data_IF_249939431827
#
_entry.id   IF_249939431827
#
_cell.length_a   1.000
_cell.length_b   1.000
_cell.length_c   1.000
_cell.angle_alpha   90.00
_cell.angle_beta   90.00
_cell.angle_gamma   90.00
#
_symmetry.space_group_name_H-M   'P 1'
#
loop_
_entity.id
_entity.type
_entity.pdbx_description
1 polymer ?
#
# COMPACT_ATOMS: atom_id res chain seq x y z
N UNK A 1 6.54 -88.90 -32.30
CA UNK A 1 6.89 -87.38 -31.98
C UNK A 1 5.85 -86.84 -30.87
N UNK A 2 6.22 -87.17 -29.54
CA UNK A 2 5.30 -87.01 -28.71
C UNK A 2 5.53 -85.52 -27.86
N UNK A 3 4.55 -84.45 -28.06
CA UNK A 3 4.45 -83.13 -27.10
C UNK A 3 4.26 -83.63 -26.04
N UNK A 4 5.29 -83.20 -25.05
CA UNK A 4 5.26 -82.76 -23.73
C UNK A 4 4.50 -81.74 -23.14
N UNK A 5 3.20 -81.93 -22.23
CA UNK A 5 2.72 -80.11 -21.77
C UNK A 5 3.36 -80.33 -20.14
N UNK A 6 4.00 -78.85 -20.11
CA UNK A 6 4.72 -79.23 -18.66
C UNK A 6 3.65 -77.97 -18.17
N UNK A 7 2.54 -78.31 -16.89
CA UNK A 7 1.65 -78.12 -16.47
C UNK A 7 2.62 -76.81 -15.41
N UNK A 8 2.68 -75.74 -15.73
CA UNK A 8 3.36 -74.52 -14.32
C UNK A 8 1.89 -74.40 -13.57
N UNK A 9 2.01 -74.80 -12.16
CA UNK A 9 1.02 -74.47 -11.52
C UNK A 9 1.65 -73.09 -10.43
N UNK A 10 0.87 -71.92 -10.71
CA UNK A 10 0.97 -70.86 -10.22
C UNK A 10 0.59 -71.26 -8.97
N UNK A 11 0.69 -71.25 -7.76
CA UNK A 11 0.61 -70.85 -6.14
C UNK A 11 0.44 -69.36 -5.98
N UNK A 12 -0.55 -68.80 -6.38
CA UNK A 12 -0.75 -67.18 -5.85
C UNK A 12 -0.87 -67.21 -4.34
N UNK A 13 -0.02 -66.62 -3.89
CA UNK A 13 0.10 -66.24 -2.28
C UNK A 13 -0.03 -64.95 -1.83
N UNK A 14 -1.53 -65.00 -1.60
CA UNK A 14 -1.91 -63.50 -0.99
C UNK A 14 -1.64 -63.03 0.06
N UNK A 15 -0.57 -61.95 -0.38
CA UNK A 15 0.09 -61.57 1.43
C UNK A 15 -1.18 -60.20 1.35
N UNK A 16 -2.13 -60.85 2.63
CA UNK A 16 -2.82 -59.04 2.43
C UNK A 16 -1.58 -58.46 3.45
N UNK A 17 -1.62 -57.56 2.65
CA UNK A 17 -0.87 -56.17 3.34
C UNK A 17 -1.61 -55.33 4.71
N UNK A 18 -1.78 -55.76 5.89
CA UNK A 18 -2.44 -54.81 6.41
C UNK A 18 -2.21 -53.48 6.50
N UNK A 19 -2.19 -52.19 5.41
CA UNK A 19 -2.63 -51.23 5.85
C UNK A 19 -2.79 -50.18 7.29
N UNK A 20 -1.94 -50.15 7.95
CA UNK A 20 -2.30 -49.38 9.13
C UNK A 20 -2.56 -48.39 8.75
N UNK A 21 -3.69 -47.05 8.49
CA UNK A 21 -4.16 -46.24 8.17
C UNK A 21 -3.59 -45.66 9.61
N UNK A 22 -2.41 -44.43 9.29
CA UNK A 22 -2.01 -43.89 10.21
C UNK A 22 -3.01 -42.86 10.20
N UNK A 23 -3.14 -42.30 11.55
CA UNK A 23 -4.42 -41.20 11.73
C UNK A 23 -3.93 -39.83 11.08
N UNK A 24 -4.60 -39.77 10.12
CA UNK A 24 -4.45 -37.98 9.10
C UNK A 24 -4.55 -36.72 10.26
N UNK A 25 -3.58 -36.40 11.35
CA UNK A 25 -3.26 -35.10 11.50
C UNK A 25 -4.04 -34.19 10.77
N UNK A 26 -5.28 -33.89 11.08
CA UNK A 26 -5.86 -32.63 10.84
C UNK A 26 -5.38 -31.27 11.03
N UNK A 27 -4.21 -31.02 10.31
CA UNK A 27 -4.09 -29.71 10.69
C UNK A 27 -5.17 -28.44 11.05
N UNK A 28 -5.60 -28.48 11.63
CA UNK A 28 -6.65 -27.17 12.04
C UNK A 28 -5.23 -25.91 12.30
N UNK A 29 -5.09 -25.57 11.01
CA UNK A 29 -4.97 -23.97 11.05
C UNK A 29 -5.30 -23.35 11.83
N UNK A 30 -5.07 -23.15 13.43
CA UNK A 30 -5.08 -22.48 14.44
C UNK A 30 -4.65 -20.74 13.55
N UNK A 31 -5.95 -20.10 13.39
CA UNK A 31 -6.10 -19.12 13.05
C UNK A 31 -5.29 -18.30 14.07
N UNK A 32 -3.83 -18.36 14.03
CA UNK A 32 -3.45 -17.07 15.05
C UNK A 32 -4.17 -15.78 14.78
N UNK A 33 -4.68 -15.30 16.01
CA UNK A 33 -5.94 -14.17 16.56
C UNK A 33 -4.31 -13.49 16.95
N UNK A 34 -3.90 -12.22 15.63
CA UNK A 34 -3.29 -11.38 15.87
C UNK A 34 -4.12 -10.64 16.87
N UNK A 35 -3.99 -10.39 18.02
CA UNK A 35 -4.86 -9.79 19.00
C UNK A 35 -3.56 -8.42 19.67
N UNK A 36 -2.87 -7.89 18.57
CA UNK A 36 -2.75 -6.67 18.43
C UNK A 36 -3.59 -5.48 17.60
N UNK A 37 -4.95 -5.63 18.31
CA UNK A 37 -5.66 -4.22 17.88
C UNK A 37 -4.88 -3.13 17.75
N UNK A 38 -4.37 -2.59 16.44
CA UNK A 38 -4.02 -1.16 16.59
C UNK A 38 -5.63 0.10 16.73
N UNK A 39 -5.38 0.47 17.94
CA UNK A 39 -7.03 1.04 17.47
C UNK A 39 -6.37 2.86 18.35
N UNK A 40 -7.11 3.81 17.18
CA UNK A 40 -7.06 4.81 17.27
C UNK A 40 -7.87 5.26 18.98
N UNK A 41 -7.44 6.44 19.50
CA UNK A 41 -8.29 6.94 20.94
C UNK A 41 -8.88 7.95 20.03
N UNK A 42 -10.11 8.08 20.34
CA UNK A 42 -10.94 8.50 18.59
C UNK A 42 -11.42 9.88 19.92
N UNK A 43 -10.99 9.70 21.58
CA UNK A 43 -11.54 11.05 22.44
C UNK A 43 -10.07 11.74 22.29
N UNK A 44 -9.26 11.30 22.17
CA UNK A 44 -7.67 12.27 22.13
C UNK A 44 -8.02 12.66 20.48
N UNK A 45 -8.29 11.92 19.75
CA UNK A 45 -8.20 12.57 18.11
C UNK A 45 -9.01 14.13 18.26
N UNK A 46 -10.38 13.62 18.48
CA UNK A 46 -11.50 14.90 18.61
C UNK A 46 -11.13 15.73 19.36
N UNK A 47 -10.20 15.80 20.58
CA UNK A 47 -9.19 16.80 21.58
C UNK A 47 -8.72 17.59 20.44
N UNK A 48 -7.53 16.80 20.16
CA UNK A 48 -6.43 17.32 19.25
C UNK A 48 -7.00 18.05 17.90
N UNK A 49 -7.93 17.80 17.37
CA UNK A 49 -8.70 18.07 16.29
C UNK A 49 -9.56 19.62 16.59
N UNK A 50 -9.99 19.46 17.78
CA UNK A 50 -10.38 20.64 18.94
C UNK A 50 -9.80 21.84 18.92
N UNK A 51 -8.73 21.25 19.26
CA UNK A 51 -7.93 22.29 19.79
C UNK A 51 -6.60 23.31 18.89
N UNK A 52 -6.37 22.19 18.03
CA UNK A 52 -5.82 22.70 16.56
C UNK A 52 -6.86 23.67 15.93
N UNK A 53 -8.29 23.52 15.80
CA UNK A 53 -8.92 24.38 15.42
C UNK A 53 -9.25 25.42 16.23
N UNK A 54 -9.12 25.78 17.35
CA UNK A 54 -8.82 27.21 18.33
C UNK A 54 -7.79 27.77 18.17
N UNK A 55 -6.46 27.53 17.89
CA UNK A 55 -5.72 27.99 17.69
C UNK A 55 -5.25 28.93 16.26
N UNK A 56 -6.02 28.00 15.23
CA UNK A 56 -6.23 28.75 13.33
C UNK A 56 -7.46 29.89 13.75
N UNK A 57 -8.14 29.42 14.68
CA UNK A 57 -9.60 30.67 15.09
C UNK A 57 -9.10 31.84 15.15
N UNK A 58 -8.35 31.90 16.26
CA UNK A 58 -7.60 33.28 16.57
C UNK A 58 -7.31 34.36 15.93
N UNK A 59 -6.54 33.65 14.44
CA UNK A 59 -6.14 34.39 13.43
C UNK A 59 -6.70 35.00 12.30
N UNK A 60 -8.55 34.38 12.56
CA UNK A 60 -9.00 34.70 10.96
C UNK A 60 -10.43 35.33 11.54
N UNK A 61 -11.08 36.04 10.80
CA UNK A 61 -12.14 36.96 10.97
C UNK A 61 -13.33 36.42 10.95
N UNK A 62 -14.50 36.87 11.92
CA UNK A 62 -15.40 35.59 12.89
C UNK A 62 -16.28 35.64 11.63
N UNK A 63 -16.20 36.04 10.63
CA UNK A 63 -17.42 35.54 9.44
C UNK A 63 -16.66 34.39 8.50
N UNK A 64 -15.80 33.70 9.02
CA UNK A 64 -15.62 32.80 7.91
C UNK A 64 -15.77 30.89 8.56
N UNK A 65 -16.24 31.01 9.40
CA UNK A 65 -16.48 29.25 9.77
C UNK A 65 -17.76 28.64 9.94
N UNK A 66 -17.82 27.87 9.03
CA UNK A 66 -19.07 27.31 8.15
C UNK A 66 -19.40 25.98 8.18
N UNK A 67 -17.92 25.39 8.63
CA UNK A 67 -17.84 23.51 9.08
C UNK A 67 -17.27 23.32 10.58
N UNK A 68 -17.77 22.10 11.38
CA UNK A 68 -16.88 21.85 12.05
C UNK A 68 -15.63 21.46 11.75
N UNK A 69 -14.84 21.50 13.14
CA UNK A 69 -13.02 21.25 12.79
C UNK A 69 -13.40 19.61 12.15
N UNK A 70 -12.65 18.95 11.19
CA UNK A 70 -12.38 17.68 10.71
C UNK A 70 -10.91 17.11 10.69
N UNK A 71 -9.80 18.44 10.86
CA UNK A 71 -8.10 18.39 11.19
C UNK A 71 -7.55 18.56 12.41
N UNK A 72 -6.25 18.14 12.04
CA UNK A 72 -5.26 18.84 12.78
C UNK A 72 -3.84 17.82 12.13
N UNK A 73 -3.35 18.58 12.38
CA UNK A 73 -1.58 18.05 12.75
C UNK A 73 -0.64 18.53 13.63
N UNK A 74 -0.26 17.75 13.77
CA UNK A 74 1.10 18.38 14.86
C UNK A 74 2.12 17.17 14.77
N UNK A 75 3.74 17.85 15.21
CA UNK A 75 4.93 16.62 15.01
C UNK A 75 4.74 15.55 16.62
N UNK A 76 4.82 14.82 16.23
CA UNK A 76 5.27 13.73 17.52
C UNK A 76 6.60 13.89 18.22
N UNK A 77 6.67 12.84 19.27
CA UNK A 77 7.91 12.64 20.02
C UNK A 77 9.37 12.20 19.68
N UNK A 78 9.24 11.61 18.61
CA UNK A 78 10.13 11.19 17.26
C UNK A 78 10.14 11.73 16.34
N UNK A 79 9.81 13.14 15.99
CA UNK A 79 9.88 14.11 14.73
C UNK A 79 9.11 13.48 13.49
N UNK A 80 8.09 13.17 13.75
CA UNK A 80 7.10 12.74 12.49
C UNK A 80 6.29 13.45 12.63
N UNK A 81 5.65 14.26 11.58
CA UNK A 81 4.34 15.04 11.14
C UNK A 81 3.06 14.02 11.31
N UNK A 82 2.49 14.00 12.02
CA UNK A 82 1.06 13.57 12.13
C UNK A 82 -0.10 13.99 11.95
N UNK A 83 -1.07 14.01 10.99
CA UNK A 83 -2.44 13.96 10.71
C UNK A 83 -3.31 13.41 10.91
N UNK A 84 -4.32 13.82 11.48
CA UNK A 84 -5.63 13.15 12.00
C UNK A 84 -6.77 13.94 11.37
N UNK A 85 -7.85 13.50 10.57
CA UNK A 85 -8.81 13.74 9.98
C UNK A 85 -9.91 12.60 10.15
N UNK A 86 -10.81 13.29 10.86
CA UNK A 86 -12.19 12.63 10.52
C UNK A 86 -13.12 12.95 9.78
N UNK A 87 -13.84 11.85 9.16
CA UNK A 87 -15.09 11.88 8.25
C UNK A 87 -15.80 11.02 8.91
N UNK A 88 -17.06 11.30 7.88
CA UNK A 88 -18.46 10.68 8.40
C UNK A 88 -18.93 9.44 8.91
N UNK A 89 -17.32 8.19 8.10
CA UNK A 89 -17.61 7.35 8.42
C UNK A 89 -16.23 6.63 9.44
N UNK A 90 -15.23 7.55 9.75
CA UNK A 90 -14.09 7.05 10.52
C UNK A 90 -13.35 8.11 10.57
N UNK A 91 -12.01 7.63 10.50
CA UNK A 91 -10.93 8.16 10.92
C UNK A 91 -9.84 8.15 9.74
N UNK A 92 -9.25 9.07 9.21
CA UNK A 92 -7.67 8.75 8.68
C UNK A 92 -6.39 9.11 9.66
N UNK A 93 -5.41 8.59 9.42
CA UNK A 93 -4.07 8.98 9.97
C UNK A 93 -2.96 9.17 9.19
N UNK A 94 -2.31 10.18 8.79
CA UNK A 94 -1.17 10.17 8.08
C UNK A 94 0.05 9.98 9.27
N UNK A 95 0.87 9.12 9.06
CA UNK A 95 2.19 9.55 9.66
C UNK A 95 3.80 9.83 8.74
N UNK A 96 4.78 10.75 8.46
CA UNK A 96 5.51 10.66 7.67
C UNK A 96 6.56 11.20 8.52
N UNK A 97 8.08 10.95 8.36
CA UNK A 97 9.76 11.15 9.06
C UNK A 97 9.52 12.51 8.15
N UNK A 98 10.36 13.59 9.08
CA UNK A 98 11.07 14.51 7.90
C UNK A 98 11.98 14.31 7.00
N UNK A 99 11.82 14.63 5.97
CA UNK A 99 12.65 14.44 4.59
C UNK A 99 12.17 12.78 3.99
N UNK A 100 11.26 12.01 4.86
CA UNK A 100 11.46 10.84 4.21
C UNK A 100 10.00 11.38 2.50
N UNK A 101 9.99 10.65 1.74
CA UNK A 101 9.35 10.23 0.63
C UNK A 101 8.24 9.68 0.89
N UNK A 102 8.36 9.15 1.88
CA UNK A 102 7.15 7.91 1.87
C UNK A 102 6.76 7.96 3.39
N UNK A 103 5.34 7.61 3.36
CA UNK A 103 4.50 8.19 4.78
C UNK A 103 3.56 6.71 5.60
N UNK A 104 3.06 6.69 6.34
CA UNK A 104 2.35 5.50 7.03
C UNK A 104 0.67 5.72 6.78
N UNK A 105 -0.01 5.33 6.09
CA UNK A 105 -1.36 5.32 5.83
C UNK A 105 -2.61 4.70 6.72
N UNK A 106 -3.41 5.33 7.97
CA UNK A 106 -4.20 4.22 8.07
C UNK A 106 -5.56 4.80 8.54
N UNK A 107 -6.47 3.79 8.31
CA UNK A 107 -7.81 4.19 8.47
C UNK A 107 -8.49 3.47 9.28
N UNK A 108 -9.24 4.34 10.31
CA UNK A 108 -10.45 3.42 11.20
C UNK A 108 -11.29 3.92 10.79
N UNK A 109 -12.21 2.27 11.73
CA UNK A 109 -13.77 3.25 11.93
C UNK A 109 -13.87 4.12 12.57
N UNK A 110 -15.36 4.43 12.75
CA UNK A 110 -15.88 5.50 13.96
C UNK A 110 -15.52 5.01 15.62
N UNK A 111 -15.40 3.66 16.15
CA UNK A 111 -15.26 2.79 16.83
C UNK A 111 -13.28 3.19 17.52
N UNK A 112 -12.82 3.60 16.46
CA UNK A 112 -11.41 3.69 16.26
C UNK A 112 -10.99 2.22 15.92
N UNK A 113 -11.27 0.77 15.96
CA UNK A 113 -10.63 -0.21 15.46
C UNK A 113 -9.76 -0.03 14.06
N UNK A 114 -8.88 -0.07 13.85
CA UNK A 114 -8.15 -0.16 12.25
C UNK A 114 -9.20 -0.98 11.08
N UNK A 115 -9.09 -0.10 10.19
CA UNK A 115 -10.01 -0.59 8.86
C UNK A 115 -9.10 -0.77 7.65
N UNK A 116 -7.93 -0.26 7.69
CA UNK A 116 -6.72 -0.28 6.59
C UNK A 116 -5.65 0.51 7.11
N UNK A 117 -4.48 -0.17 6.47
CA UNK A 117 -3.36 0.44 6.65
C UNK A 117 -1.98 0.23 5.65
N UNK A 118 -1.04 0.90 5.22
CA UNK A 118 -0.57 0.93 4.47
C UNK A 118 0.58 2.04 4.07
N UNK A 119 1.75 1.96 3.36
CA UNK A 119 2.56 2.81 2.99
C UNK A 119 1.74 3.80 1.75
N UNK A 120 2.61 4.92 1.40
CA UNK A 120 2.24 5.73 0.27
C UNK A 120 3.64 6.25 0.10
N UNK A 121 4.06 6.92 -0.97
CA UNK A 121 4.86 7.97 -1.78
C UNK A 121 3.91 9.15 -1.63
N UNK A 122 4.71 10.25 -1.18
CA UNK A 122 4.53 11.92 -1.04
C UNK A 122 2.92 12.31 -0.97
N UNK A 123 1.86 11.09 -0.92
CA UNK A 123 0.28 11.00 -0.68
C UNK A 123 -0.03 11.01 -2.53
N UNK A 124 1.11 10.46 -3.52
CA UNK A 124 0.83 9.98 -4.41
C UNK A 124 0.32 9.06 -4.80
N UNK A 125 0.74 7.79 -4.83
CA UNK A 125 0.24 6.46 -4.54
C UNK A 125 0.71 5.48 -3.62
N UNK A 126 0.14 4.59 -3.35
CA UNK A 126 -0.18 3.69 -2.52
C UNK A 126 1.19 2.23 -2.93
N UNK A 127 2.06 2.48 -2.39
CA UNK A 127 3.06 1.55 -2.12
C UNK A 127 3.29 0.29 -0.62
N UNK A 128 4.18 -0.63 -1.14
CA UNK A 128 4.26 -1.90 -0.09
C UNK A 128 2.87 -2.92 -0.27
N UNK A 129 2.60 -3.82 1.32
CA UNK A 129 1.54 -4.10 1.58
C UNK A 129 0.41 -3.58 2.34
N UNK A 130 -0.65 -3.56 1.39
CA UNK A 130 -1.71 -2.80 2.58
C UNK A 130 -2.86 -3.86 2.74
N UNK A 131 -3.11 -3.69 4.10
CA UNK A 131 -3.90 -4.50 4.79
C UNK A 131 -5.42 -4.10 5.11
N UNK A 132 -6.60 -4.58 4.82
CA UNK A 132 -8.13 -4.68 4.89
C UNK A 132 -8.18 -5.38 6.29
N UNK A 133 -9.07 -4.73 7.18
CA UNK A 133 -9.44 -5.48 8.35
C UNK A 133 -11.15 -5.36 8.69
N UNK A 134 -11.84 -6.11 8.79
CA UNK A 134 -13.18 -5.90 10.05
C UNK A 134 -13.28 -5.48 10.93
N UNK A 135 -14.42 -4.57 10.97
CA UNK A 135 -14.71 -3.99 12.58
C UNK A 135 -14.52 -4.94 13.39
N UNK A 136 -14.27 -6.32 13.80
CA UNK A 136 -13.92 -6.75 14.47
C UNK A 136 -12.41 -7.04 14.73
N UNK A 137 -11.50 -6.24 13.65
CA UNK A 137 -9.77 -6.69 13.73
C UNK A 137 -9.77 -7.51 13.25
N UNK A 138 -10.34 -8.91 11.89
CA UNK A 138 -9.65 -9.63 11.70
C UNK A 138 -9.21 -9.36 10.05
N UNK A 139 -7.97 -9.85 9.62
CA UNK A 139 -7.29 -9.32 8.20
C UNK A 139 -8.22 -10.31 7.63
N UNK A 140 -9.13 -9.03 6.58
CA UNK A 140 -9.78 -9.71 5.58
C UNK A 140 -9.53 -9.85 3.87
N UNK A 141 -8.33 -9.01 3.93
CA UNK A 141 -7.62 -8.64 2.56
C UNK A 141 -6.18 -8.65 3.00
N UNK A 142 -5.09 -8.79 2.02
CA UNK A 142 -3.82 -8.07 1.99
C UNK A 142 -3.28 -8.02 0.26
N UNK A 143 -2.88 -6.79 0.31
CA UNK A 143 -2.76 -6.33 -1.36
C UNK A 143 -1.07 -6.48 -1.38
N UNK A 144 -0.14 -6.57 -1.99
CA UNK A 144 1.02 -6.19 -2.50
C UNK A 144 0.66 -5.46 -3.93
N UNK A 145 1.19 -3.75 -3.16
CA UNK A 145 0.63 -2.42 -4.30
C UNK A 145 2.39 -2.43 -5.36
N UNK A 146 3.08 -3.32 -4.73
CA UNK A 146 4.00 -2.87 -5.98
C UNK A 146 4.56 -4.47 -6.53
N UNK A 147 3.55 -5.57 -6.50
CA UNK A 147 3.57 -6.68 -7.84
C UNK A 147 3.48 -6.23 -8.78
N UNK A 148 2.77 -5.21 -9.33
CA UNK A 148 2.65 -5.10 -10.76
C UNK A 148 3.81 -4.62 -11.29
N UNK A 149 4.86 -3.73 -10.91
CA UNK A 149 5.63 -2.92 -10.82
C UNK A 149 7.00 -3.72 -10.70
N UNK A 150 7.21 -4.65 -10.27
CA UNK A 150 8.51 -5.45 -10.00
C UNK A 150 9.77 -5.84 -10.91
N UNK A 151 9.11 -5.47 -12.28
CA UNK A 151 9.57 -5.61 -13.21
C UNK A 151 10.76 -4.76 -13.26
N UNK A 152 10.20 -3.18 -13.16
CA UNK A 152 10.74 -2.42 -13.58
C UNK A 152 10.29 -1.35 -12.23
N UNK A 153 10.84 -1.74 -11.40
CA UNK A 153 10.60 -1.18 -9.92
C UNK A 153 11.02 0.16 -9.52
N UNK A 154 10.30 1.06 -8.16
CA UNK A 154 10.95 1.86 -7.59
C UNK A 154 12.59 2.11 -7.66
N UNK A 155 13.47 1.21 -7.62
CA UNK A 155 14.57 0.90 -7.84
C UNK A 155 15.28 1.65 -9.18
N UNK A 156 14.77 1.29 -10.06
CA UNK A 156 14.77 1.72 -11.46
C UNK A 156 14.23 3.44 -11.76
N UNK A 157 13.64 3.54 -11.13
CA UNK A 157 12.73 4.82 -11.50
C UNK A 157 13.90 5.74 -10.83
N UNK A 158 14.69 5.32 -9.49
CA UNK A 158 15.11 6.75 -8.84
C UNK A 158 16.57 6.44 -9.52
N UNK A 159 17.24 5.18 -10.33
CA UNK A 159 18.40 5.49 -11.43
C UNK A 159 17.97 6.36 -12.22
N UNK A 160 16.47 6.05 -13.13
CA UNK A 160 15.79 6.96 -14.11
C UNK A 160 15.86 8.38 -13.85
N UNK A 161 15.47 8.80 -12.37
CA UNK A 161 15.76 10.24 -11.67
C UNK A 161 17.29 10.98 -11.46
N UNK A 162 18.26 10.07 -11.75
CA UNK A 162 19.50 10.27 -10.79
C UNK A 162 20.23 10.45 -12.69
N UNK A 163 19.99 9.43 -13.63
CA UNK A 163 20.11 10.22 -14.81
C UNK A 163 19.92 11.14 -15.97
N UNK A 164 18.56 11.67 -15.14
CA UNK A 164 17.99 13.17 -14.98
C UNK A 164 18.17 14.19 -14.86
N UNK A 165 18.63 13.87 -13.69
CA UNK A 165 18.95 15.16 -13.15
C UNK A 165 17.72 15.77 -11.91
N UNK A 166 16.80 14.66 -12.07
CA UNK A 166 15.61 15.32 -11.08
C UNK A 166 15.63 15.38 -9.59
N UNK A 167 15.33 16.66 -9.46
CA UNK A 167 15.35 16.47 -7.92
C UNK A 167 13.70 16.14 -7.11
N UNK A 168 13.50 15.14 -6.33
CA UNK A 168 12.57 14.43 -5.94
C UNK A 168 11.87 15.49 -4.61
N UNK A 169 12.77 16.61 -4.34
CA UNK A 169 12.26 17.23 -3.15
C UNK A 169 11.51 18.36 -3.99
N UNK A 170 11.73 18.44 -5.27
CA UNK A 170 10.94 19.68 -5.66
C UNK A 170 9.61 19.63 -5.45
N UNK A 171 8.94 20.94 -5.44
CA UNK A 171 7.15 20.76 -5.21
C UNK A 171 6.79 20.43 -6.52
N UNK A 172 7.38 20.78 -7.96
CA UNK A 172 6.99 20.35 -9.26
C UNK A 172 7.54 19.37 -9.64
N UNK A 173 8.27 18.35 -8.62
CA UNK A 173 8.46 17.31 -9.58
C UNK A 173 7.33 16.12 -8.77
N UNK A 174 6.67 15.47 -10.21
CA UNK A 174 5.69 14.33 -9.55
C UNK A 174 6.07 12.91 -10.20
N UNK A 175 6.15 12.02 -8.98
CA UNK A 175 6.11 10.77 -9.98
C UNK A 175 4.62 10.04 -9.24
N UNK A 176 3.81 9.37 -10.08
CA UNK A 176 3.14 8.58 -10.08
C UNK A 176 3.20 6.80 -10.55
N UNK A 177 2.34 5.96 -10.07
CA UNK A 177 2.03 4.65 -11.22
C UNK A 177 0.73 4.34 -11.22
N UNK A 178 -0.11 3.66 -12.46
CA UNK A 178 -1.09 3.26 -12.36
C UNK A 178 -1.34 2.19 -13.49
N UNK A 179 -2.34 1.34 -13.19
CA UNK A 179 -2.05 0.38 -14.22
C UNK A 179 -3.55 0.87 -15.42
N UNK A 180 -3.18 0.42 -16.60
CA UNK A 180 -4.39 0.62 -17.58
C UNK A 180 -5.35 0.24 -17.54
N UNK A 181 -6.78 0.10 -18.64
CA UNK A 181 -7.49 -0.77 -18.78
C UNK A 181 -7.03 -2.46 -18.97
N UNK A 182 -6.02 -2.32 -19.57
CA UNK A 182 -5.36 -3.86 -19.97
C UNK A 182 -4.43 -4.35 -19.09
N UNK A 183 -4.55 -4.08 -17.76
CA UNK A 183 -3.41 -4.19 -16.85
C UNK A 183 -1.93 -3.90 -16.94
N UNK A 184 -1.78 -3.10 -17.77
CA UNK A 184 -0.41 -2.64 -18.24
C UNK A 184 -0.04 -1.65 -17.22
N UNK A 185 0.89 -1.81 -16.25
CA UNK A 185 1.26 -1.00 -14.91
C UNK A 185 2.31 -0.18 -15.81
N UNK A 186 2.33 1.24 -15.38
CA UNK A 186 2.91 2.21 -15.96
C UNK A 186 3.88 3.05 -14.62
N UNK A 187 4.75 3.91 -14.98
CA UNK A 187 5.08 5.04 -13.86
C UNK A 187 4.90 5.92 -15.17
N UNK A 188 4.62 6.76 -14.27
CA UNK A 188 4.82 8.55 -14.49
C UNK A 188 5.42 9.50 -14.08
N UNK A 189 6.68 10.15 -14.54
CA UNK A 189 7.28 10.91 -13.88
C UNK A 189 7.28 12.21 -14.40
N UNK A 190 6.90 13.57 -13.59
CA UNK A 190 7.12 14.82 -14.12
C UNK A 190 7.72 16.05 -13.35
N UNK A 191 9.17 16.91 -13.96
CA UNK A 191 9.46 17.46 -13.84
C UNK A 191 9.89 18.89 -14.37
N UNK A 192 10.16 20.03 -13.59
CA UNK A 192 11.10 20.91 -14.22
C UNK A 192 12.20 20.59 -14.91
N UNK A 193 12.44 20.97 -16.16
CA UNK A 193 13.71 21.20 -16.68
C UNK A 193 14.21 22.27 -16.82
N UNK A 194 15.24 22.58 -15.62
CA UNK A 194 15.85 23.65 -15.26
C UNK A 194 16.23 24.69 -16.32
N UNK A 195 16.94 23.93 -16.95
CA UNK A 195 17.49 24.31 -18.72
C UNK A 195 16.95 25.32 -19.52
N UNK A 196 16.18 24.96 -19.93
CA UNK A 196 14.82 25.23 -20.72
C UNK A 196 13.34 25.79 -19.76
N UNK A 197 13.42 25.79 -18.37
CA UNK A 197 11.79 26.03 -17.67
C UNK A 197 11.08 25.32 -17.92
N UNK A 198 10.44 24.24 -19.00
CA UNK A 198 9.42 23.52 -19.30
C UNK A 198 9.41 22.59 -18.40
N UNK A 199 8.35 21.84 -18.18
CA UNK A 199 7.98 21.07 -17.93
C UNK A 199 8.68 19.81 -18.80
N UNK A 200 8.79 18.40 -18.42
CA UNK A 200 8.96 17.23 -18.58
C UNK A 200 8.12 16.14 -18.44
N UNK A 201 7.11 15.48 -18.93
CA UNK A 201 5.98 14.35 -18.31
C UNK A 201 6.59 12.89 -19.51
N UNK A 202 7.30 11.75 -18.03
CA UNK A 202 7.77 10.94 -18.97
C UNK A 202 6.88 9.78 -18.72
N UNK A 203 6.16 8.79 -19.82
CA UNK A 203 5.54 7.72 -18.94
C UNK A 203 6.41 6.43 -19.58
N UNK A 204 7.00 5.34 -18.76
CA UNK A 204 7.53 4.01 -18.76
C UNK A 204 6.84 3.06 -18.39
N UNK A 205 6.51 2.20 -18.93
CA UNK A 205 6.19 0.38 -19.17
C UNK A 205 6.76 0.16 -17.86
N UNK A 206 6.03 -0.30 -16.92
CA UNK A 206 6.72 -1.28 -15.70
C UNK A 206 7.29 -2.30 -15.57
N UNK A 207 6.34 -3.02 -17.25
CA UNK A 207 7.27 -4.69 -17.23
C UNK A 207 8.57 -4.64 -18.16
N UNK A 208 9.28 -3.69 -18.63
CA UNK A 208 10.11 -3.58 -19.14
C UNK A 208 10.84 -1.97 -19.87
N UNK A 209 10.79 -1.45 -18.89
CA UNK A 209 11.23 -0.19 -18.62
C UNK A 209 11.00 0.83 -19.90
N UNK A 210 10.66 0.17 -21.01
CA UNK A 210 10.41 1.48 -22.03
C UNK A 210 9.57 3.04 -21.42
N UNK A 211 10.44 3.59 -22.23
CA UNK A 211 9.39 5.04 -22.51
C UNK A 211 8.61 5.08 -23.25
N UNK A 212 7.02 5.06 -23.20
CA UNK A 212 6.10 5.12 -24.09
C UNK A 212 5.19 6.35 -24.21
N UNK A 213 5.61 7.06 -23.69
CA UNK A 213 4.94 8.80 -23.49
C UNK A 213 6.44 9.58 -23.25
N UNK A 214 6.83 11.00 -23.45
CA UNK A 214 7.62 12.00 -23.74
C UNK A 214 7.32 13.57 -23.93
N UNK A 215 6.55 13.97 -23.18
CA UNK A 215 5.61 14.73 -23.94
C UNK A 215 6.51 16.04 -22.72
N UNK A 216 6.16 17.13 -23.85
CA UNK A 216 7.00 18.77 -23.25
C UNK A 216 5.41 19.34 -22.88
N UNK A 217 5.38 19.46 -21.80
CA UNK A 217 4.45 20.20 -21.01
C UNK A 217 4.53 21.56 -20.84
N UNK A 218 3.83 22.79 -21.47
CA UNK A 218 3.67 23.76 -21.33
C UNK A 218 3.21 24.67 -19.84
N UNK A 219 3.64 25.59 -19.02
CA UNK A 219 2.91 25.86 -18.13
C UNK A 219 1.61 26.19 -17.94
N UNK A 220 0.97 26.04 -17.21
CA UNK A 220 -0.34 26.32 -17.64
C UNK A 220 -0.21 28.71 -17.14
N UNK A 221 -0.79 28.66 -18.16
CA UNK A 221 -1.14 30.50 -18.19
C UNK A 221 -2.09 30.91 -17.01
#
# INVERSE_FOLDING_TARGET
>A
MKMVRLLLIITSVFFTACVSRAPQKTITKKKTRMTCFERLDTADANKRILEYWKKEEQGSPEDQILSPPCYCEYIDSMGCAISVTKTDVGYITTKQREKSLFGEYRYYFPNGNIQKTGEYFLREFKCGVWREYDIEGNLIKETDMDKPYRMYSWQNILLFIKEHNIDLYDEQTFVDRYVDELNVPYWYVRWRNMDIHIFRGVTIDARNGRVVGDDILQPEK
#
